data_IF_696462066517
#
_entry.id   IF_696462066517
#
_cell.length_a   1.000
_cell.length_b   1.000
_cell.length_c   1.000
_cell.angle_alpha   90.00
_cell.angle_beta   90.00
_cell.angle_gamma   90.00
#
_symmetry.space_group_name_H-M   'P 1'
#
loop_
_entity.id
_entity.type
_entity.pdbx_description
1 polymer ?
#
# COMPACT_ATOMS: atom_id res chain seq x y z
N UNK A 1 -28.10 -30.43 35.61
CA UNK A 1 -27.19 -30.46 34.59
C UNK A 1 -25.97 -29.39 35.49
N UNK A 2 -24.87 -29.95 35.15
CA UNK A 2 -23.50 -30.09 36.11
C UNK A 2 -23.20 -28.63 36.28
N UNK A 3 -22.65 -28.70 37.62
CA UNK A 3 -21.89 -27.63 38.15
C UNK A 3 -20.88 -27.07 37.86
N UNK A 4 -20.05 -26.44 38.46
CA UNK A 4 -18.66 -25.74 38.97
C UNK A 4 -18.20 -24.45 37.82
N UNK A 5 -18.23 -23.43 38.01
CA UNK A 5 -17.81 -22.74 39.57
C UNK A 5 -15.37 -22.34 39.31
N UNK A 6 -15.39 -21.25 39.36
CA UNK A 6 -14.49 -20.53 40.27
C UNK A 6 -12.96 -21.22 39.45
N UNK A 7 -11.79 -20.32 39.66
CA UNK A 7 -10.96 -19.39 40.21
C UNK A 7 -9.95 -18.77 39.67
N UNK A 8 -8.74 -18.00 40.10
CA UNK A 8 -9.07 -17.53 41.03
C UNK A 8 -7.70 -16.07 40.71
N UNK A 9 -7.78 -15.53 41.22
CA UNK A 9 -6.05 -14.58 41.89
C UNK A 9 -4.67 -15.15 42.28
N UNK A 10 -3.82 -14.30 41.83
CA UNK A 10 -2.74 -14.48 43.06
C UNK A 10 -1.78 -13.84 42.49
N UNK A 11 -1.56 -13.13 42.76
CA UNK A 11 -0.67 -12.23 44.03
C UNK A 11 0.81 -12.46 42.96
N UNK A 12 1.70 -11.83 43.25
CA UNK A 12 2.33 -10.97 44.26
C UNK A 12 3.23 -9.83 43.44
N UNK A 13 3.16 -8.57 44.11
CA UNK A 13 4.36 -7.42 44.12
C UNK A 13 5.51 -8.37 45.41
N UNK A 14 7.02 -8.42 45.00
CA UNK A 14 7.98 -8.72 45.50
C UNK A 14 8.94 -7.69 45.17
N UNK A 15 9.55 -7.45 46.23
CA UNK A 15 10.55 -5.94 45.86
C UNK A 15 11.97 -6.15 45.36
N UNK A 16 12.32 -5.32 44.61
CA UNK A 16 14.00 -5.39 44.72
C UNK A 16 14.68 -5.63 46.37
N UNK A 17 15.68 -6.68 45.93
CA UNK A 17 16.47 -6.27 47.03
C UNK A 17 18.01 -6.26 46.28
N UNK A 18 18.81 -5.26 46.65
CA UNK A 18 20.50 -5.32 45.94
C UNK A 18 21.01 -5.71 46.88
N UNK A 19 22.10 -6.21 46.44
CA UNK A 19 23.88 -6.53 47.35
C UNK A 19 24.08 -7.48 47.70
N UNK A 20 24.53 -8.72 47.14
CA UNK A 20 26.19 -8.55 46.63
C UNK A 20 26.61 -9.17 47.91
N UNK A 21 26.78 -10.43 48.42
CA UNK A 21 28.01 -10.96 49.12
C UNK A 21 29.03 -11.69 48.13
N UNK A 22 30.46 -11.64 48.03
CA UNK A 22 31.26 -12.43 47.86
C UNK A 22 31.80 -12.99 46.47
N UNK A 23 33.30 -12.03 45.96
CA UNK A 23 33.96 -12.45 46.08
C UNK A 23 33.98 -13.80 44.47
N UNK A 24 34.09 -13.40 43.46
CA UNK A 24 35.38 -13.96 42.80
C UNK A 24 35.30 -15.90 42.17
N UNK A 25 35.27 -15.81 41.54
CA UNK A 25 35.86 -16.86 40.26
C UNK A 25 35.55 -18.77 40.17
N UNK A 26 35.05 -19.07 39.34
CA UNK A 26 35.31 -20.61 38.45
C UNK A 26 34.23 -20.77 37.75
N UNK A 27 33.77 -20.65 36.37
CA UNK A 27 32.79 -20.95 35.29
C UNK A 27 33.23 -22.61 35.26
N UNK A 28 32.18 -22.81 35.01
CA UNK A 28 31.49 -23.22 33.50
C UNK A 28 30.19 -23.48 33.46
N UNK A 29 29.35 -22.90 32.90
CA UNK A 29 28.30 -23.02 32.52
C UNK A 29 28.18 -21.98 31.21
N UNK A 30 28.05 -22.89 29.73
CA UNK A 30 27.41 -22.00 28.80
C UNK A 30 26.36 -21.29 29.00
N UNK A 31 26.73 -19.92 28.57
CA UNK A 31 26.10 -18.48 28.43
C UNK A 31 25.58 -18.22 27.31
N UNK A 32 24.57 -18.98 26.77
CA UNK A 32 23.95 -19.11 25.77
C UNK A 32 23.35 -17.00 25.09
N UNK A 33 24.24 -16.28 24.31
CA UNK A 33 24.04 -15.61 24.10
C UNK A 33 22.68 -14.62 23.98
N UNK A 34 22.24 -13.62 24.16
CA UNK A 34 21.06 -12.53 23.71
C UNK A 34 21.21 -12.90 22.59
N UNK A 35 20.36 -13.34 21.58
CA UNK A 35 19.66 -12.93 20.53
C UNK A 35 19.94 -11.39 20.13
N UNK A 36 20.58 -10.52 19.57
CA UNK A 36 20.39 -9.08 19.12
C UNK A 36 19.32 -9.28 17.88
N UNK A 37 18.10 -8.85 17.83
CA UNK A 37 17.07 -8.71 16.79
C UNK A 37 18.16 -7.99 15.98
N UNK A 38 19.16 -8.18 14.88
CA UNK A 38 19.71 -7.02 13.54
C UNK A 38 18.18 -6.87 13.10
N UNK A 39 18.18 -5.94 12.55
CA UNK A 39 16.66 -5.43 11.88
C UNK A 39 16.79 -5.84 10.54
N UNK A 40 16.31 -6.78 10.21
CA UNK A 40 15.79 -7.43 8.83
C UNK A 40 15.48 -6.32 7.93
N UNK A 41 16.50 -5.76 6.84
CA UNK A 41 16.39 -4.58 6.00
C UNK A 41 15.58 -5.78 5.42
N UNK A 42 14.40 -5.75 5.36
CA UNK A 42 13.33 -6.32 4.11
C UNK A 42 13.42 -5.59 3.03
N UNK A 43 14.00 -6.58 2.08
CA UNK A 43 14.36 -5.39 0.31
C UNK A 43 12.74 -5.57 0.19
N UNK A 44 12.23 -5.13 0.73
CA UNK A 44 10.80 -4.79 -0.04
C UNK A 44 11.30 -4.48 -1.81
N UNK A 45 10.80 -5.95 -2.51
CA UNK A 45 10.83 -5.73 -4.20
C UNK A 45 9.61 -4.93 -3.76
N UNK A 46 9.72 -3.14 -4.40
CA UNK A 46 8.83 -2.16 -4.71
C UNK A 46 7.34 -2.86 -4.70
N UNK A 47 6.55 -3.23 -4.29
CA UNK A 47 5.27 -3.59 -4.81
C UNK A 47 4.77 -2.43 -5.36
N UNK A 48 4.54 -2.41 -7.01
CA UNK A 48 4.00 -1.86 -7.98
C UNK A 48 2.65 -1.59 -7.60
N UNK A 49 2.53 -0.05 -7.10
CA UNK A 49 1.60 0.93 -6.60
C UNK A 49 -0.20 0.57 -7.56
N UNK A 50 -0.22 -0.56 -7.55
CA UNK A 50 -1.54 -0.65 -8.38
C UNK A 50 -3.11 0.09 -7.55
N UNK A 51 -2.86 0.64 -6.66
CA UNK A 51 -4.20 0.84 -6.11
C UNK A 51 -5.08 0.69 -5.38
N UNK A 52 -4.55 -1.11 -5.53
CA UNK A 52 -5.58 -2.31 -5.21
C UNK A 52 -6.40 -2.84 -6.13
N UNK A 53 -5.53 -2.67 -7.68
CA UNK A 53 -6.61 -3.31 -8.95
C UNK A 53 -5.50 -5.08 -8.63
N UNK A 54 -6.41 -5.55 -9.12
CA UNK A 54 -5.75 -7.14 -9.63
C UNK A 54 -5.25 -6.34 -11.24
N UNK A 55 -4.20 -7.60 -11.75
CA UNK A 55 -3.17 -8.13 -13.00
C UNK A 55 -4.58 -8.00 -14.25
N UNK A 56 -5.74 -8.18 -14.13
CA UNK A 56 -6.58 -8.10 -15.02
C UNK A 56 -7.18 -6.83 -14.99
N UNK A 57 -7.74 -5.87 -13.74
CA UNK A 57 -8.16 -4.68 -13.80
C UNK A 57 -7.20 -3.80 -14.07
N UNK A 58 -5.97 -4.27 -13.73
CA UNK A 58 -4.13 -3.38 -14.52
C UNK A 58 -4.05 -3.21 -15.73
N UNK A 59 -4.82 -4.51 -16.27
CA UNK A 59 -4.38 -4.62 -18.00
C UNK A 59 -5.60 -3.86 -18.70
N UNK A 60 -6.88 -3.34 -18.28
CA UNK A 60 -8.03 -2.82 -18.21
C UNK A 60 -7.26 -1.12 -18.43
N UNK A 61 -6.74 -0.57 -17.12
CA UNK A 61 -6.41 0.66 -17.06
C UNK A 61 -5.42 0.96 -17.83
N UNK A 62 -4.40 -0.15 -18.34
CA UNK A 62 -3.16 0.58 -18.92
C UNK A 62 -3.74 0.16 -20.75
N UNK A 63 -4.60 -0.53 -21.55
CA UNK A 63 -5.32 -0.70 -22.63
C UNK A 63 -5.62 0.74 -22.82
N UNK A 64 -6.90 1.23 -21.55
CA UNK A 64 -7.76 2.64 -21.61
C UNK A 64 -7.00 3.92 -21.52
N UNK A 65 -5.19 3.70 -20.48
CA UNK A 65 -5.08 4.91 -21.13
C UNK A 65 -4.09 4.67 -22.19
N UNK A 66 -3.53 4.02 -22.98
CA UNK A 66 -3.33 3.92 -24.34
C UNK A 66 -3.89 4.19 -25.14
N UNK A 67 -5.14 3.93 -25.57
CA UNK A 67 -6.14 4.02 -26.51
C UNK A 67 -7.11 5.26 -26.64
N UNK A 68 -6.77 6.57 -24.78
CA UNK A 68 -7.30 7.49 -25.00
C UNK A 68 -6.72 8.63 -25.42
N UNK A 69 -5.95 8.41 -26.53
CA UNK A 69 -5.68 9.74 -27.39
C UNK A 69 -4.83 8.61 -28.90
N UNK A 70 -4.51 9.50 -29.51
CA UNK A 70 -3.68 8.97 -30.95
C UNK A 70 -2.76 8.38 -30.46
N UNK A 71 -2.16 7.50 -31.10
CA UNK A 71 -1.23 5.86 -30.63
C UNK A 71 0.08 7.08 -30.77
N UNK A 72 0.89 6.48 -29.28
CA UNK A 72 1.76 7.25 -29.07
C UNK A 72 1.99 8.66 -28.01
N UNK A 73 0.53 9.01 -27.76
CA UNK A 73 0.90 10.35 -27.23
C UNK A 73 1.13 9.88 -25.12
N UNK A 74 -0.06 8.85 -25.22
CA UNK A 74 0.04 7.85 -23.53
C UNK A 74 0.68 6.57 -23.76
N UNK A 75 1.59 6.41 -23.19
CA UNK A 75 2.81 4.96 -23.28
C UNK A 75 2.77 4.51 -21.86
N UNK A 76 2.02 3.49 -21.14
CA UNK A 76 1.97 3.09 -20.40
C UNK A 76 3.23 1.78 -20.25
N UNK A 77 3.79 1.40 -21.17
CA UNK A 77 4.62 0.42 -21.11
C UNK A 77 3.66 -1.00 -21.47
N UNK A 78 4.69 -1.71 -21.06
CA UNK A 78 3.85 -3.42 -21.31
C UNK A 78 2.55 -3.59 -20.74
N UNK A 79 1.38 -4.01 -21.07
CA UNK A 79 0.29 -4.46 -20.96
C UNK A 79 0.26 -5.28 -20.04
N UNK A 80 0.91 -5.72 -18.75
CA UNK A 80 1.08 -6.66 -17.36
C UNK A 80 0.50 -6.69 -16.75
N UNK A 81 -0.31 -5.58 -16.27
CA UNK A 81 -1.43 -5.78 -15.26
C UNK A 81 -0.41 -4.87 -13.68
N UNK A 82 0.82 -4.58 -14.14
CA UNK A 82 1.19 -3.70 -13.27
C UNK A 82 1.61 -2.31 -13.37
N UNK A 83 0.77 -1.42 -12.44
CA UNK A 83 0.77 -0.03 -12.73
C UNK A 83 2.32 0.34 -12.52
N UNK A 84 3.14 0.33 -12.93
CA UNK A 84 4.47 0.85 -12.79
C UNK A 84 4.91 2.55 -13.17
N UNK A 85 6.30 3.02 -13.55
CA UNK A 85 6.29 4.40 -13.62
C UNK A 85 5.95 4.92 -14.90
N UNK A 86 5.96 4.04 -16.13
CA UNK A 86 5.49 4.25 -17.20
C UNK A 86 3.97 4.15 -17.29
N UNK A 87 3.04 3.62 -16.66
CA UNK A 87 2.10 3.46 -16.63
C UNK A 87 1.30 4.78 -16.04
N UNK A 88 2.23 4.86 -14.42
CA UNK A 88 1.64 6.52 -13.85
C UNK A 88 2.30 7.64 -14.35
N UNK A 89 3.29 7.49 -15.57
CA UNK A 89 3.76 8.76 -16.34
C UNK A 89 2.11 9.18 -17.53
N UNK A 90 1.65 7.65 -18.07
CA UNK A 90 0.55 7.72 -18.96
C UNK A 90 -0.16 7.95 -18.34
N UNK A 91 -0.52 7.98 -17.29
CA UNK A 91 -1.94 8.50 -16.78
C UNK A 91 -1.92 9.44 -16.04
N UNK A 92 -0.71 10.45 -15.65
CA UNK A 92 -0.77 11.91 -15.28
C UNK A 92 -0.22 12.36 -16.26
N UNK A 93 -0.02 11.94 -17.24
CA UNK A 93 -0.13 12.83 -19.18
C UNK A 93 -1.83 12.98 -18.78
N UNK A 94 -2.32 11.84 -19.26
CA UNK A 94 -3.77 12.19 -19.60
C UNK A 94 -4.32 12.68 -18.69
N UNK A 95 -4.23 12.51 -17.41
CA UNK A 95 -5.34 13.69 -16.03
C UNK A 95 -4.56 14.99 -16.35
N UNK A 96 -3.35 15.10 -16.81
CA UNK A 96 -2.72 16.69 -17.12
C UNK A 96 -3.68 17.72 -18.08
N UNK A 97 -3.76 16.30 -19.44
CA UNK A 97 -4.60 16.73 -20.77
C UNK A 97 -5.62 17.08 -20.68
N UNK A 98 -6.75 17.14 -19.19
CA UNK A 98 -7.95 17.12 -19.44
C UNK A 98 -7.66 18.30 -17.70
N UNK A 99 -6.85 18.91 -17.78
CA UNK A 99 -6.61 20.02 -16.86
C UNK A 99 -7.11 19.37 -15.20
N UNK A 100 -7.17 17.97 -14.99
CA UNK A 100 -7.20 18.01 -13.52
C UNK A 100 -6.13 17.84 -12.57
N UNK A 101 -4.94 18.37 -13.43
CA UNK A 101 -3.40 19.01 -12.12
C UNK A 101 -3.05 17.72 -11.22
N UNK A 102 -2.75 16.50 -12.30
CA UNK A 102 -1.58 15.35 -11.42
C UNK A 102 -0.68 16.10 -11.15
N UNK A 103 -0.12 17.12 -11.03
CA UNK A 103 1.17 17.84 -11.02
C UNK A 103 2.60 17.03 -12.43
N UNK A 104 3.80 17.06 -11.25
CA UNK A 104 4.35 16.97 -12.49
C UNK A 104 4.59 15.69 -12.97
N UNK A 105 4.69 15.04 -13.90
CA UNK A 105 4.76 13.75 -15.10
C UNK A 105 6.13 13.12 -14.69
N UNK A 106 6.00 12.19 -13.12
CA UNK A 106 7.39 11.58 -12.57
C UNK A 106 7.01 10.14 -12.39
N UNK A 107 5.74 9.36 -12.38
CA UNK A 107 5.27 8.55 -12.59
C UNK A 107 5.25 7.89 -10.98
N UNK A 108 5.08 8.61 -10.05
CA UNK A 108 4.66 8.21 -8.59
C UNK A 108 3.46 8.94 -8.83
N UNK A 109 3.27 7.65 -7.50
CA UNK A 109 1.16 7.80 -7.46
C UNK A 109 0.91 9.07 -6.41
N UNK A 110 2.13 10.30 -6.18
CA UNK A 110 1.96 11.13 -5.03
C UNK A 110 0.15 11.52 -5.20
N UNK A 111 0.51 12.30 -3.85
CA UNK A 111 -1.33 12.98 -3.20
C UNK A 111 -1.98 14.14 -4.23
N UNK A 112 -0.92 15.08 -5.36
CA UNK A 112 -1.47 15.44 -6.58
C UNK A 112 -1.83 14.19 -7.55
N UNK A 113 -1.37 13.31 -7.66
CA UNK A 113 -1.67 12.49 -8.93
C UNK A 113 -2.65 11.80 -8.18
N UNK A 114 -3.27 11.62 -6.97
CA UNK A 114 -4.15 11.21 -6.52
C UNK A 114 -5.91 12.04 -6.41
N UNK A 115 -5.52 13.21 -6.13
CA UNK A 115 -6.61 14.44 -6.48
C UNK A 115 -6.72 14.41 -7.71
N UNK A 116 -5.35 14.35 -8.26
CA UNK A 116 -6.61 14.64 -10.03
C UNK A 116 -6.98 13.10 -10.47
N UNK A 117 -6.49 11.85 -9.98
CA UNK A 117 -7.54 10.88 -10.88
C UNK A 117 -8.95 10.81 -9.56
N UNK A 118 -8.90 11.21 -8.12
CA UNK A 118 -9.94 11.38 -7.80
C UNK A 118 -11.42 12.61 -8.20
N UNK A 119 -10.65 13.54 -9.29
CA UNK A 119 -11.72 14.33 -9.68
C UNK A 119 -12.15 13.57 -11.10
N UNK A 120 -10.89 12.91 -11.62
CA UNK A 120 -11.30 12.18 -13.08
C UNK A 120 -12.73 11.47 -12.73
N UNK A 121 -12.04 10.66 -11.62
CA UNK A 121 -13.33 9.39 -11.31
C UNK A 121 -14.55 10.13 -10.73
N UNK A 122 -14.59 11.09 -10.04
CA UNK A 122 -16.00 11.82 -9.84
C UNK A 122 -16.85 12.68 -10.95
N UNK A 123 -15.74 12.80 -11.89
CA UNK A 123 -16.46 13.43 -13.24
C UNK A 123 -17.11 11.97 -14.14
N UNK A 124 -16.68 11.22 -14.19
CA UNK A 124 -17.32 10.02 -14.32
C UNK A 124 -18.76 9.70 -13.75
N UNK A 125 -18.61 10.25 -12.47
CA UNK A 125 -20.22 9.59 -11.66
C UNK A 125 -19.27 8.96 -10.37
N UNK A 126 -18.13 8.26 -9.93
CA UNK A 126 -18.18 7.33 -9.03
C UNK A 126 -17.29 8.51 -7.71
N UNK A 127 -18.23 7.70 -6.44
CA UNK A 127 -17.90 8.40 -5.11
C UNK A 127 -16.42 7.78 -4.47
N UNK A 128 -15.38 8.58 -4.77
CA UNK A 128 -14.48 8.84 -4.01
C UNK A 128 -13.95 8.87 -2.51
N UNK A 129 -15.09 9.38 -2.00
CA UNK A 129 -15.05 9.99 -0.44
C UNK A 129 -14.38 11.06 -0.37
N UNK A 130 -14.45 11.83 -1.47
CA UNK A 130 -13.61 13.34 -1.45
C UNK A 130 -12.83 13.87 -2.59
N UNK A 131 -11.96 14.49 -2.45
CA UNK A 131 -10.48 15.29 -3.11
C UNK A 131 -9.83 15.45 -2.35
N UNK A 132 -8.85 14.06 -1.35
CA UNK A 132 -8.33 14.51 -0.56
C UNK A 132 -6.63 14.18 -1.01
N UNK A 133 -6.58 13.58 -2.14
CA UNK A 133 -5.33 13.38 -2.37
C UNK A 133 -4.44 11.85 -1.27
N UNK A 134 -5.31 11.06 -0.53
CA UNK A 134 -5.33 9.68 -0.38
C UNK A 134 -6.35 8.86 -1.02
N UNK A 135 -5.46 8.09 -1.47
CA UNK A 135 -6.09 6.69 -2.29
C UNK A 135 -6.51 5.65 -0.87
N UNK A 136 -8.04 6.33 -0.17
CA UNK A 136 -8.74 5.45 0.74
C UNK A 136 -9.28 4.55 0.13
N UNK A 137 -10.37 3.56 0.70
CA UNK A 137 -11.06 2.40 0.06
C UNK A 137 -12.11 2.98 -0.23
N UNK A 138 -12.84 3.83 -0.47
CA UNK A 138 -13.52 4.74 -1.31
C UNK A 138 -12.83 4.74 -2.70
N UNK A 139 -12.43 5.35 -2.94
CA UNK A 139 -11.05 5.95 -4.45
C UNK A 139 -10.55 4.54 -4.77
N UNK A 140 -10.08 3.38 -3.87
CA UNK A 140 -9.71 2.59 -4.47
C UNK A 140 -10.94 1.93 -4.86
N UNK A 141 -11.82 1.56 -4.16
CA UNK A 141 -13.59 0.79 -5.08
C UNK A 141 -13.72 1.68 -6.46
N UNK A 142 -13.75 3.07 -6.26
CA UNK A 142 -14.14 3.71 -7.40
C UNK A 142 -13.22 3.50 -8.44
N UNK A 143 -11.46 3.38 -8.24
CA UNK A 143 -10.63 3.06 -9.27
C UNK A 143 -10.89 1.81 -10.01
N UNK A 144 -11.28 0.75 -9.06
CA UNK A 144 -11.68 -0.76 -9.09
C UNK A 144 -13.07 -1.11 -10.43
N UNK A 145 -13.61 0.22 -9.98
CA UNK A 145 -14.76 0.09 -10.59
C UNK A 145 -14.86 0.41 -12.22
N UNK A 146 -14.09 1.91 -11.99
CA UNK A 146 -13.58 2.14 -13.31
C UNK A 146 -12.93 1.13 -14.10
N UNK A 147 -12.26 0.17 -14.04
CA UNK A 147 -11.45 -0.50 -13.95
C UNK A 147 -12.39 -1.65 -15.17
N UNK A 148 -13.63 -1.64 -14.74
CA UNK A 148 -14.50 -2.37 -15.10
C UNK A 148 -15.83 -1.76 -16.26
N UNK A 149 -15.63 -0.28 -16.24
CA UNK A 149 -16.48 0.27 -17.13
C UNK A 149 -16.49 -0.18 -18.55
N UNK A 150 -17.53 -0.95 -19.01
CA UNK A 150 -17.59 -1.15 -20.60
C UNK A 150 -16.76 -2.49 -20.97
N UNK A 151 -16.60 -3.76 -19.58
CA UNK A 151 -16.54 -4.82 -20.18
C UNK A 151 -15.03 -5.30 -20.10
N UNK A 152 -14.13 -4.24 -19.46
CA UNK A 152 -12.66 -4.74 -19.63
C UNK A 152 -12.11 -4.08 -20.63
N UNK A 153 -11.41 -2.93 -20.87
CA UNK A 153 -10.81 -2.27 -21.96
C UNK A 153 -9.32 -3.22 -22.01
N UNK A 154 -9.76 -3.96 -22.91
CA UNK A 154 -8.75 -5.01 -23.31
C UNK A 154 -9.00 -6.17 -23.40
#
# INVERSE_FOLDING_TARGET
MFRRAKAAVALTAAGLTLGLTGALAGATAAAAAPAQQTPTRTVTIQAVNNLGLSISEGKSVQCYVRDAAPRGKYNPGAIDGQLGEKSWKAWQLFLNDRNYNAGTVDGDVGGNTIRALQRFLVDLGYDTGGVDGQAGSKTRAAWKAFSHLGGGWC
#
